data_IF_525524653912
#
_entry.id   IF_525524653912
#
_cell.length_a   1.000
_cell.length_b   1.000
_cell.length_c   1.000
_cell.angle_alpha   90.00
_cell.angle_beta   90.00
_cell.angle_gamma   90.00
#
_symmetry.space_group_name_H-M   'P 1'
#
loop_
_entity.id
_entity.type
_entity.pdbx_description
1 polymer ?
#
# COMPACT_ATOMS: atom_id res chain seq x y z
N UNK A 1 -15.48 21.26 -35.25
CA UNK A 1 -16.11 21.10 -33.79
C UNK A 1 -15.81 22.13 -32.97
N UNK A 2 -17.35 22.85 -32.81
CA UNK A 2 -17.02 23.58 -31.77
C UNK A 2 -17.05 23.53 -30.75
N UNK A 3 -15.77 23.49 -29.52
CA UNK A 3 -15.42 23.50 -28.46
C UNK A 3 -16.15 24.23 -27.27
N UNK A 4 -16.71 23.88 -26.57
CA UNK A 4 -17.93 24.59 -25.67
C UNK A 4 -16.78 25.31 -24.62
N UNK A 5 -16.73 26.84 -24.88
CA UNK A 5 -16.03 27.08 -23.75
C UNK A 5 -16.41 27.49 -22.38
N UNK A 6 -15.67 27.43 -21.02
CA UNK A 6 -16.15 27.42 -19.98
C UNK A 6 -16.76 28.84 -19.44
N UNK A 7 -17.10 29.72 -20.24
CA UNK A 7 -18.13 30.53 -20.45
C UNK A 7 -19.09 30.14 -20.57
N UNK A 8 -19.12 28.83 -21.54
CA UNK A 8 -20.59 28.36 -21.99
C UNK A 8 -21.16 27.23 -21.26
N UNK A 9 -19.93 27.06 -20.88
CA UNK A 9 -20.47 25.60 -19.78
C UNK A 9 -21.12 26.33 -18.15
N UNK A 10 -20.40 27.62 -17.90
CA UNK A 10 -20.67 28.09 -16.83
C UNK A 10 -22.52 28.73 -17.07
N UNK A 11 -22.23 29.27 -17.98
CA UNK A 11 -24.20 29.61 -18.21
C UNK A 11 -25.47 28.57 -18.69
N UNK A 12 -24.76 27.65 -18.79
CA UNK A 12 -25.41 26.28 -19.08
C UNK A 12 -25.81 25.61 -17.35
N UNK A 13 -24.78 26.08 -17.06
CA UNK A 13 -25.29 25.21 -15.36
C UNK A 13 -26.17 26.60 -14.51
N UNK A 14 -25.82 27.78 -14.91
CA UNK A 14 -26.73 28.81 -14.20
C UNK A 14 -28.06 28.43 -14.79
N UNK A 15 -28.34 28.53 -15.88
CA UNK A 15 -29.86 27.75 -16.82
C UNK A 15 -30.92 26.84 -16.11
N UNK A 16 -29.64 25.76 -15.89
CA UNK A 16 -30.44 24.36 -15.32
C UNK A 16 -30.30 24.23 -13.81
N UNK A 17 -29.85 24.95 -12.88
CA UNK A 17 -29.36 24.98 -11.49
C UNK A 17 -30.08 26.01 -11.28
N UNK A 18 -31.16 26.37 -10.74
CA UNK A 18 -31.64 27.71 -9.94
C UNK A 18 -31.48 27.98 -8.78
N UNK A 19 -30.59 27.13 -7.77
CA UNK A 19 -29.83 27.66 -6.75
C UNK A 19 -28.56 27.79 -7.21
N UNK A 20 -28.04 27.89 -8.58
CA UNK A 20 -26.64 28.16 -8.58
C UNK A 20 -26.16 29.81 -8.08
N UNK A 21 -24.70 29.66 -7.44
CA UNK A 21 -24.50 30.92 -7.19
C UNK A 21 -24.26 31.90 -8.26
N UNK A 22 -24.89 33.11 -8.93
CA UNK A 22 -24.34 34.14 -9.82
C UNK A 22 -23.63 35.04 -9.35
N UNK A 23 -22.72 34.25 -8.41
CA UNK A 23 -21.14 34.99 -8.19
C UNK A 23 -20.04 34.86 -9.38
N UNK A 24 -20.13 36.02 -10.37
CA UNK A 24 -19.36 35.87 -11.96
C UNK A 24 -17.91 36.04 -11.20
N UNK A 25 -17.12 36.41 -9.90
CA UNK A 25 -15.86 36.18 -9.46
C UNK A 25 -15.55 35.10 -9.02
N UNK A 26 -16.22 33.52 -9.16
CA UNK A 26 -15.69 32.60 -8.23
C UNK A 26 -14.69 31.63 -9.47
N UNK A 27 -13.44 31.90 -8.72
CA UNK A 27 -12.33 31.16 -9.47
C UNK A 27 -12.79 29.34 -9.03
N UNK A 28 -12.36 28.80 -10.30
CA UNK A 28 -12.86 27.34 -10.20
C UNK A 28 -13.08 26.34 -8.58
N UNK A 29 -14.09 26.20 -8.84
CA UNK A 29 -14.45 25.63 -7.63
C UNK A 29 -13.18 24.24 -7.38
N UNK A 30 -12.86 24.53 -6.01
CA UNK A 30 -11.89 23.66 -5.31
C UNK A 30 -11.68 21.79 -5.72
N UNK A 31 -13.10 21.73 -6.08
CA UNK A 31 -13.78 20.28 -6.11
C UNK A 31 -13.20 19.81 -7.40
N UNK A 32 -12.91 20.65 -8.04
CA UNK A 32 -12.44 20.54 -9.84
C UNK A 32 -10.81 20.14 -10.09
N UNK A 33 -10.21 20.61 -9.08
CA UNK A 33 -9.10 20.29 -9.21
C UNK A 33 -8.36 19.41 -8.05
N UNK A 34 -9.18 19.08 -6.94
CA UNK A 34 -8.70 18.11 -5.66
C UNK A 34 -9.26 16.63 -6.73
N UNK A 35 -10.42 16.95 -7.43
CA UNK A 35 -10.82 15.37 -8.05
C UNK A 35 -9.95 15.07 -9.30
N UNK A 36 -9.17 16.29 -10.12
CA UNK A 36 -8.29 16.16 -10.75
C UNK A 36 -6.61 15.34 -11.07
N UNK A 37 -6.56 16.09 -9.59
CA UNK A 37 -5.32 15.49 -8.44
C UNK A 37 -5.33 14.24 -8.09
N UNK A 38 -6.64 13.48 -7.64
CA UNK A 38 -6.94 12.54 -7.08
C UNK A 38 -6.83 11.31 -8.50
N UNK A 39 -7.43 12.02 -9.27
CA UNK A 39 -7.21 11.46 -10.61
C UNK A 39 -5.86 10.85 -11.40
N UNK A 40 -4.85 12.21 -11.03
CA UNK A 40 -3.26 11.91 -11.89
C UNK A 40 -2.88 11.37 -10.59
N UNK A 41 -3.00 10.73 -9.62
CA UNK A 41 -2.46 10.24 -8.62
C UNK A 41 -2.89 8.91 -8.36
N UNK A 42 -4.05 8.24 -9.19
CA UNK A 42 -4.51 7.08 -9.31
C UNK A 42 -3.81 6.38 -10.73
N UNK A 43 -3.35 7.70 -11.13
CA UNK A 43 -2.79 7.28 -12.36
C UNK A 43 -0.74 6.60 -12.45
N UNK A 44 -0.68 7.55 -11.64
CA UNK A 44 1.14 7.35 -11.07
C UNK A 44 1.00 6.10 -10.69
N UNK A 45 0.44 5.59 -9.73
CA UNK A 45 -0.13 4.23 -8.91
C UNK A 45 0.05 3.38 -10.29
N UNK A 46 -1.05 3.39 -10.83
CA UNK A 46 -1.01 2.21 -11.65
C UNK A 46 0.00 2.33 -12.78
N UNK A 47 0.74 3.11 -12.93
CA UNK A 47 1.70 3.03 -13.45
C UNK A 47 3.01 2.46 -13.02
N UNK A 48 3.17 2.93 -11.82
CA UNK A 48 3.79 2.41 -11.16
C UNK A 48 4.17 0.98 -11.09
N UNK A 49 2.48 0.47 -10.79
CA UNK A 49 2.88 -1.11 -10.79
C UNK A 49 2.92 -1.77 -11.81
N UNK A 50 2.16 -1.14 -12.91
CA UNK A 50 3.04 -1.79 -14.33
C UNK A 50 4.17 -1.80 -14.37
N UNK A 51 5.48 -0.93 -14.10
CA UNK A 51 6.65 -0.62 -14.52
C UNK A 51 7.02 -1.77 -13.24
N UNK A 52 6.82 -1.99 -12.24
CA UNK A 52 7.05 -2.71 -11.37
C UNK A 52 6.88 -4.53 -11.62
N UNK A 53 5.82 -4.90 -12.47
CA UNK A 53 5.07 -5.86 -13.18
C UNK A 53 6.14 -6.04 -14.55
N UNK A 54 6.80 -5.12 -14.86
CA UNK A 54 7.73 -5.40 -16.11
C UNK A 54 9.43 -5.25 -15.55
N UNK A 55 9.29 -5.57 -13.87
CA UNK A 55 10.75 -5.54 -13.28
C UNK A 55 11.38 -3.98 -13.44
N UNK A 56 10.42 -3.16 -13.85
CA UNK A 56 11.17 -1.76 -13.63
C UNK A 56 11.41 -1.04 -12.54
N UNK A 57 12.19 -1.89 -11.50
CA UNK A 57 11.77 -1.31 -10.11
C UNK A 57 11.92 -0.02 -9.25
N UNK A 58 13.15 0.43 -9.94
CA UNK A 58 13.73 1.81 -10.08
C UNK A 58 12.68 2.85 -10.70
N UNK A 59 12.08 2.81 -11.24
CA UNK A 59 11.19 3.84 -11.91
C UNK A 59 10.24 3.71 -11.79
N UNK A 60 9.07 2.62 -11.07
CA UNK A 60 8.08 2.32 -9.85
C UNK A 60 8.29 2.97 -8.71
N UNK A 61 9.61 3.05 -8.25
CA UNK A 61 9.78 3.92 -7.52
C UNK A 61 9.46 5.40 -7.18
N UNK A 62 10.39 6.08 -8.88
CA UNK A 62 9.73 7.41 -9.04
C UNK A 62 8.30 7.66 -9.37
N UNK A 63 7.45 6.71 -9.59
CA UNK A 63 6.48 7.30 -10.35
C UNK A 63 5.38 6.97 -8.54
N UNK A 64 5.55 6.51 -7.29
CA UNK A 64 5.07 6.36 -6.59
C UNK A 64 5.72 6.85 -5.55
N UNK A 65 6.74 8.09 -5.59
CA UNK A 65 8.00 8.98 -5.28
C UNK A 65 6.65 10.17 -5.38
N UNK A 66 5.97 10.21 -7.07
CA UNK A 66 5.47 11.48 -7.31
C UNK A 66 4.06 11.26 -7.20
N UNK A 67 3.69 10.10 -6.88
CA UNK A 67 2.24 9.85 -6.21
C UNK A 67 2.38 10.78 -4.73
N UNK A 68 3.19 10.12 -3.70
CA UNK A 68 2.73 10.53 -2.07
C UNK A 68 3.22 12.28 -2.92
N UNK A 69 4.25 13.03 -3.30
CA UNK A 69 4.38 13.95 -3.73
C UNK A 69 3.41 15.02 -3.82
N UNK A 70 2.08 14.38 -4.24
CA UNK A 70 1.15 14.90 -4.64
C UNK A 70 -0.22 15.06 -3.66
N UNK A 71 0.04 13.41 -2.64
CA UNK A 71 -1.01 13.52 -1.96
C UNK A 71 0.06 12.84 -0.76
N UNK A 72 0.97 13.17 0.53
CA UNK A 72 1.31 12.56 1.23
C UNK A 72 0.81 12.19 2.50
N UNK A 73 -1.17 11.96 1.99
CA UNK A 73 -2.01 10.93 3.10
C UNK A 73 -2.59 9.81 2.17
N UNK A 74 -1.64 9.62 0.85
CA UNK A 74 -1.89 8.10 0.39
C UNK A 74 -0.80 6.99 0.79
N UNK A 75 -1.76 6.77 1.64
CA UNK A 75 -1.11 5.49 2.44
C UNK A 75 -0.88 3.94 1.31
N UNK A 76 -1.82 4.27 0.08
CA UNK A 76 -1.68 2.87 -1.13
C UNK A 76 0.20 3.08 -1.57
N UNK A 77 -0.09 4.24 -1.69
CA UNK A 77 1.57 4.72 -2.36
C UNK A 77 2.95 4.51 -1.85
N UNK A 78 2.51 4.55 -0.78
CA UNK A 78 4.28 4.34 0.22
C UNK A 78 3.79 2.65 0.45
N UNK A 79 2.83 1.87 0.75
CA UNK A 79 2.85 0.37 0.29
C UNK A 79 3.12 -0.15 -1.01
N UNK A 80 3.11 0.56 -1.53
CA UNK A 80 3.57 0.05 -3.02
C UNK A 80 4.81 0.34 -3.48
N UNK A 81 5.71 1.50 -2.94
CA UNK A 81 6.61 1.75 -3.04
C UNK A 81 7.51 1.05 -1.96
N UNK A 82 7.25 0.80 -1.10
CA UNK A 82 7.74 -0.09 -0.08
C UNK A 82 7.66 -1.96 -0.52
N UNK A 83 6.76 -1.98 -1.44
CA UNK A 83 6.71 -3.28 -2.13
C UNK A 83 8.10 -3.41 -3.29
N UNK A 84 7.96 -2.39 -3.83
CA UNK A 84 9.59 -2.14 -4.89
C UNK A 84 10.72 -1.56 -4.43
N UNK A 85 10.55 -1.25 -3.21
CA UNK A 85 12.21 -1.47 -2.33
C UNK A 85 12.15 -2.51 -1.71
N UNK A 86 11.24 -3.53 -1.53
CA UNK A 86 12.01 -4.51 -1.05
C UNK A 86 12.29 -5.62 -2.23
N UNK A 87 11.67 -5.59 -3.08
CA UNK A 87 12.16 -6.33 -4.52
C UNK A 87 14.17 -5.45 -4.96
N UNK A 88 14.38 -4.48 -4.73
CA UNK A 88 15.46 -3.60 -4.44
C UNK A 88 16.20 -3.91 -3.49
N UNK A 89 16.15 -4.89 -2.43
CA UNK A 89 16.79 -5.18 -1.31
C UNK A 89 16.94 -4.00 -0.68
N UNK A 90 16.22 -3.01 -0.13
CA UNK A 90 16.30 -1.70 0.39
C UNK A 90 15.36 -1.89 1.70
N UNK A 91 16.07 -2.46 2.31
CA UNK A 91 14.60 -3.07 3.26
C UNK A 91 14.49 -2.08 4.38
N UNK A 92 15.58 -1.17 4.75
CA UNK A 92 15.38 0.33 5.45
C UNK A 92 13.89 1.07 5.03
N UNK A 93 14.05 1.49 4.23
CA UNK A 93 13.36 2.41 3.19
C UNK A 93 12.25 1.62 3.36
N UNK A 94 11.95 0.32 2.83
CA UNK A 94 10.45 -0.71 2.65
C UNK A 94 10.18 -0.50 4.04
N UNK A 95 10.92 -0.62 5.51
CA UNK A 95 10.24 -0.62 6.62
C UNK A 95 9.42 0.73 6.99
N UNK A 96 10.20 1.92 6.59
CA UNK A 96 9.93 3.24 7.35
C UNK A 96 8.62 3.65 6.44
N UNK A 97 8.41 3.31 4.97
CA UNK A 97 7.16 3.21 4.20
C UNK A 97 6.33 2.31 4.37
N UNK A 98 6.41 1.18 5.11
CA UNK A 98 5.51 -0.13 5.81
C UNK A 98 4.86 0.97 6.99
N UNK A 99 5.79 1.10 7.58
CA UNK A 99 5.76 2.18 8.97
C UNK A 99 4.35 3.26 8.84
N UNK A 100 5.04 4.14 7.60
CA UNK A 100 4.19 5.04 7.44
C UNK A 100 2.82 4.96 6.73
N UNK A 101 2.61 3.95 5.68
CA UNK A 101 1.29 2.91 5.21
C UNK A 101 0.43 2.95 6.26
N UNK A 102 0.86 2.44 7.56
CA UNK A 102 -0.04 1.71 8.34
C UNK A 102 0.04 3.20 9.58
N UNK A 103 0.28 3.68 9.51
CA UNK A 103 -0.19 5.32 10.59
C UNK A 103 -1.16 5.70 9.83
N UNK A 104 -1.10 5.82 8.74
CA UNK A 104 -2.02 6.86 7.85
C UNK A 104 -2.77 5.95 7.72
N UNK A 105 -3.32 4.30 7.45
CA UNK A 105 -4.42 4.08 7.58
C UNK A 105 -5.14 3.33 8.59
N UNK A 106 -4.60 3.69 9.68
CA UNK A 106 -4.82 3.03 10.34
C UNK A 106 -6.19 3.74 11.72
N UNK A 107 -6.32 4.96 10.90
CA UNK A 107 -7.81 5.63 11.28
C UNK A 107 -8.77 5.50 10.27
N UNK A 108 -8.61 5.11 9.54
CA UNK A 108 -9.42 5.68 8.21
C UNK A 108 -9.78 3.84 7.63
N UNK A 109 -11.18 3.82 7.65
CA UNK A 109 -11.80 2.43 7.42
C UNK A 109 -12.20 1.99 6.02
N UNK A 110 -11.81 3.19 5.15
CA UNK A 110 -11.47 2.98 3.70
C UNK A 110 -10.29 2.33 3.69
N UNK A 111 -9.52 2.47 4.12
CA UNK A 111 -8.09 1.99 3.98
C UNK A 111 -7.29 1.15 4.94
N UNK A 112 -8.72 -0.11 5.37
CA UNK A 112 -8.55 -1.09 6.18
C UNK A 112 -7.93 -2.17 5.11
N UNK A 113 -7.84 -1.91 3.69
CA UNK A 113 -7.27 -3.30 2.63
C UNK A 113 -5.66 -2.47 2.78
N UNK A 114 -5.47 -1.48 2.84
CA UNK A 114 -3.89 -0.83 2.49
C UNK A 114 -3.21 -1.40 3.99
N UNK A 115 -4.17 -0.59 5.11
CA UNK A 115 -3.57 -1.42 6.27
C UNK A 115 -2.93 -2.91 6.47
N UNK A 116 -4.13 -3.82 6.12
CA UNK A 116 -3.69 -5.14 5.74
C UNK A 116 -2.84 -5.97 4.92
N UNK A 117 -2.51 -5.46 3.75
CA UNK A 117 -1.48 -5.47 2.99
C UNK A 117 0.34 -5.03 3.72
N UNK A 118 0.18 -3.66 4.24
CA UNK A 118 1.38 -2.96 4.53
C UNK A 118 1.59 -3.62 5.77
N UNK A 119 0.46 -4.24 6.62
CA UNK A 119 0.91 -5.05 8.17
C UNK A 119 1.98 -6.61 7.34
N UNK A 120 1.12 -6.88 6.58
CA UNK A 120 1.42 -8.44 5.88
C UNK A 120 3.08 -8.20 5.41
N UNK A 121 2.88 -6.94 4.36
CA UNK A 121 4.04 -6.72 3.88
C UNK A 121 5.22 -6.62 5.29
N UNK A 122 4.56 -5.68 6.13
CA UNK A 122 5.95 -5.85 7.02
C UNK A 122 6.24 -6.48 8.42
N UNK A 123 5.31 -8.11 8.15
CA UNK A 123 5.77 -8.99 8.71
C UNK A 123 6.53 -9.54 8.20
N UNK A 124 6.31 -10.19 6.72
CA UNK A 124 7.59 -10.87 6.12
C UNK A 124 9.02 -9.91 6.22
N UNK A 125 8.65 -8.78 6.13
CA UNK A 125 9.83 -8.22 5.91
C UNK A 125 11.06 -8.36 7.74
N UNK A 126 10.24 -8.05 8.96
CA UNK A 126 10.49 -8.56 9.99
C UNK A 126 10.87 -9.68 10.31
N UNK A 127 9.94 -10.84 9.87
CA UNK A 127 10.39 -12.02 9.78
C UNK A 127 11.59 -12.43 9.05
N UNK A 128 11.93 -11.85 7.76
CA UNK A 128 13.58 -12.27 7.26
C UNK A 128 14.81 -10.84 8.02
N UNK A 129 14.46 -10.31 8.88
CA UNK A 129 14.90 -9.52 9.70
C UNK A 129 15.50 -10.28 11.04
N UNK A 130 14.68 -11.82 11.24
CA UNK A 130 14.81 -12.42 12.23
C UNK A 130 14.11 -11.78 13.19
N UNK A 131 13.59 -10.95 13.39
CA UNK A 131 12.57 -10.45 14.67
C UNK A 131 11.20 -10.86 14.35
N UNK A 132 10.87 -12.51 14.84
CA UNK A 132 9.92 -13.66 14.84
C UNK A 132 8.74 -12.67 15.62
N UNK A 133 9.22 -11.65 16.72
CA UNK A 133 8.17 -11.01 17.69
C UNK A 133 7.04 -9.59 17.11
N UNK A 134 7.99 -8.94 15.85
CA UNK A 134 7.72 -8.20 15.41
C UNK A 134 6.83 -8.89 13.98
N UNK A 135 7.10 -9.60 13.95
CA UNK A 135 6.22 -10.67 13.11
C UNK A 135 5.27 -11.44 13.01
N UNK A 136 5.02 -11.73 13.79
CA UNK A 136 3.89 -12.11 14.86
C UNK A 136 2.82 -11.25 15.22
N UNK A 137 3.30 -10.23 15.83
CA UNK A 137 2.09 -9.19 15.47
C UNK A 137 1.94 -8.30 14.68
N UNK A 138 2.83 -8.18 13.68
CA UNK A 138 1.92 -7.90 12.07
C UNK A 138 1.09 -8.66 11.42
N UNK A 139 1.61 -10.13 11.47
CA UNK A 139 0.86 -11.31 10.95
C UNK A 139 -1.23 -11.01 11.51
N UNK A 140 -0.96 -11.28 13.46
CA UNK A 140 -1.76 -11.39 13.81
C UNK A 140 -2.85 -10.36 13.37
N UNK A 141 -2.51 -8.65 13.39
CA UNK A 141 -3.22 -7.79 13.12
C UNK A 141 -3.27 -7.81 11.84
N UNK A 142 -2.86 -8.14 10.59
CA UNK A 142 -3.43 -8.30 9.15
C UNK A 142 -4.53 -9.38 8.87
N UNK A 143 -4.42 -10.49 9.95
CA UNK A 143 -4.98 -11.96 10.15
C UNK A 143 -6.62 -11.59 10.45
N UNK A 144 -6.82 -10.28 11.75
CA UNK A 144 -7.95 -9.24 12.26
C UNK A 144 -8.77 -8.50 11.07
N UNK A 145 -7.92 -8.51 9.99
CA UNK A 145 -8.60 -7.32 9.14
C UNK A 145 -8.65 -8.55 7.72
N UNK A 146 -8.61 -9.94 8.00
CA UNK A 146 -8.94 -10.74 6.91
C UNK A 146 -8.19 -11.30 5.92
N UNK A 147 -6.75 -10.82 6.32
CA UNK A 147 -5.89 -11.73 5.08
C UNK A 147 -5.45 -13.38 5.56
N UNK A 148 -5.82 -13.91 4.85
CA UNK A 148 -5.54 -15.70 4.85
C UNK A 148 -4.03 -15.68 4.76
N UNK A 149 -3.28 -15.02 4.15
CA UNK A 149 -2.01 -15.40 3.97
C UNK A 149 -1.35 -14.96 5.25
N UNK A 150 -1.76 -14.25 5.69
CA UNK A 150 -0.86 -13.55 7.63
C UNK A 150 -1.50 -14.60 8.30
N UNK A 151 -2.86 -15.40 8.29
CA UNK A 151 -3.71 -16.46 9.05
C UNK A 151 -2.51 -17.67 8.54
N UNK A 152 -2.12 -17.96 7.59
CA UNK A 152 -1.05 -19.23 7.10
C UNK A 152 0.51 -19.16 7.70
N UNK A 153 0.53 -17.52 7.74
CA UNK A 153 2.19 -17.39 8.38
C UNK A 153 2.03 -17.40 9.82
N UNK A 154 0.58 -16.94 10.31
CA UNK A 154 0.80 -17.70 11.99
C UNK A 154 0.91 -18.51 12.43
N UNK A 155 0.52 -19.86 11.61
CA UNK A 155 0.16 -21.32 11.86
C UNK A 155 1.63 -21.73 11.81
N UNK A 156 2.18 -21.35 10.53
CA UNK A 156 3.81 -21.49 10.40
C UNK A 156 4.89 -20.89 11.60
N UNK A 157 4.63 -20.13 12.02
CA UNK A 157 4.95 -19.41 13.28
C UNK A 157 5.03 -19.74 13.98
N UNK A 158 3.64 -20.70 14.69
CA UNK A 158 3.37 -21.76 15.56
C UNK A 158 4.85 -22.57 16.10
N UNK A 159 5.21 -22.08 17.57
CA UNK A 159 6.43 -22.36 18.12
C UNK A 159 5.87 -24.50 18.12
N UNK A 160 4.51 -24.92 18.41
CA UNK A 160 4.93 -26.62 18.02
C UNK A 160 5.49 -26.75 16.80
N UNK A 161 5.03 -25.95 15.26
CA UNK A 161 5.69 -26.85 14.37
C UNK A 161 7.41 -26.62 13.97
N UNK A 162 7.90 -25.31 14.98
CA UNK A 162 9.89 -25.23 14.98
C UNK A 162 9.84 -26.49 15.81
N UNK A 163 9.00 -26.67 17.15
CA UNK A 163 9.86 -27.71 18.07
C UNK A 163 9.66 -29.40 17.19
N UNK A 164 8.63 -29.56 16.43
CA UNK A 164 8.74 -30.74 15.27
C UNK A 164 9.33 -30.93 14.52
N UNK A 165 9.75 -29.78 13.92
CA UNK A 165 11.08 -29.52 12.81
C UNK A 165 12.53 -29.35 13.35
N UNK A 166 12.70 -29.17 14.62
CA UNK A 166 13.97 -29.35 14.98
C UNK A 166 14.03 -30.79 15.49
N UNK A 167 12.70 -31.40 16.36
CA UNK A 167 13.04 -32.80 17.20
C UNK A 167 13.01 -33.61 15.73
N UNK A 168 12.05 -33.82 14.84
CA UNK A 168 12.93 -34.36 13.18
C UNK A 168 13.92 -34.47 13.19
N UNK A 169 14.57 -32.87 12.80
CA UNK A 169 15.81 -32.87 11.98
C UNK A 169 17.35 -33.53 13.04
N UNK A 170 16.86 -33.29 14.45
CA UNK A 170 17.86 -33.94 15.45
C UNK A 170 17.95 -35.30 15.38
N UNK A 171 16.58 -36.11 15.06
CA UNK A 171 16.21 -37.30 15.26
C UNK A 171 17.00 -38.03 13.52
N UNK A 172 16.17 -37.24 12.99
CA UNK A 172 17.30 -37.65 11.08
C UNK A 172 19.10 -37.33 11.37
N UNK A 173 19.18 -36.57 12.11
CA UNK A 173 20.95 -36.43 12.17
C UNK A 173 21.50 -37.68 12.90
N UNK A 174 20.91 -38.37 13.76
CA UNK A 174 21.70 -38.88 14.40
C UNK A 174 21.37 -40.41 14.26
N UNK A 175 20.55 -40.84 13.10
CA UNK A 175 20.27 -41.83 12.91
C UNK A 175 21.30 -41.90 11.39
N UNK A 176 21.70 -40.88 10.74
CA UNK A 176 22.99 -40.93 9.67
C UNK A 176 24.46 -41.32 10.49
N UNK A 177 24.39 -40.74 12.11
CA UNK A 177 25.81 -41.07 12.65
C UNK A 177 26.44 -42.16 12.96
N UNK A 178 25.14 -43.14 12.75
CA UNK A 178 25.03 -44.52 14.03
C UNK A 178 25.18 -45.61 12.78
N UNK A 179 25.67 -45.20 11.73
CA UNK A 179 25.86 -46.00 10.41
C UNK A 179 27.40 -46.19 10.11
#
# INVERSE_FOLDING_TARGET
MATITDNDKFVLNAIFNPNYPLDFDQEPSTDSENEKQSLEIKKLEEEGVRLAEQNRLVEAVEYFSRAIALNPQNASAYNNRAQAYQLLSKTEEAMVDLSKAIDLSSNVKSNQKTLSLALTQRGILNRFLGDEKASLDDFTRAAELGSAFAKQQILLLNPYAAACNQMLSKMMKNMSCTS
#
